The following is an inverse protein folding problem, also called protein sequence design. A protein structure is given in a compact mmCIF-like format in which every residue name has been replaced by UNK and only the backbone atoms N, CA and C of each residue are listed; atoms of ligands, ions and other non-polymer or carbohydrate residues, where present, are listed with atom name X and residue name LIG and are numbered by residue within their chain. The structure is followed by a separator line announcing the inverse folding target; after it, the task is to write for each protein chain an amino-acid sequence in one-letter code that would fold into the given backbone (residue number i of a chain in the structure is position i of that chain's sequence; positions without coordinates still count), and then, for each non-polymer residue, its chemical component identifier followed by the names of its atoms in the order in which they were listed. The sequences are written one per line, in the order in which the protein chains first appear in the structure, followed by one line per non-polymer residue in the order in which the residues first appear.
data_IF_380823664740
#
_entry.id   IF_380823664740
#
_cell.length_a   1.000
_cell.length_b   1.000
_cell.length_c   1.000
_cell.angle_alpha   90.00
_cell.angle_beta   90.00
_cell.angle_gamma   90.00
#
_symmetry.space_group_name_H-M   'P 1'
#
loop_
_entity.id
_entity.type
_entity.pdbx_description
1 polymer ?
#
# COMPACT_ATOMS: atom_id res chain seq x y z
N UNK A 1 31.55 -1.31 15.35
CA UNK A 1 31.35 -2.61 15.51
C UNK A 1 30.16 -3.03 14.72
N UNK A 2 29.65 -3.90 13.92
CA UNK A 2 28.99 -4.19 13.02
C UNK A 2 28.33 -5.46 13.92
N UNK A 3 26.79 -5.41 14.39
CA UNK A 3 26.32 -6.90 15.04
C UNK A 3 25.87 -7.34 14.01
N UNK A 4 25.76 -8.79 13.86
CA UNK A 4 24.85 -9.35 12.90
C UNK A 4 23.75 -9.91 13.60
N UNK A 5 22.98 -10.01 13.17
CA UNK A 5 21.61 -10.79 13.65
C UNK A 5 21.36 -11.49 12.49
N UNK A 6 20.79 -12.94 13.11
CA UNK A 6 20.92 -14.28 11.69
C UNK A 6 19.34 -14.44 12.21
N UNK A 7 18.73 -14.35 11.29
CA UNK A 7 17.30 -15.08 10.95
C UNK A 7 17.63 -16.06 10.08
N UNK A 8 16.96 -17.37 10.52
CA UNK A 8 16.93 -18.37 9.74
C UNK A 8 15.89 -19.11 9.31
N UNK A 9 14.45 -18.54 9.21
CA UNK A 9 13.27 -18.42 8.80
C UNK A 9 13.04 -17.74 7.64
N UNK A 10 12.42 -18.53 6.51
CA UNK A 10 12.37 -18.57 5.49
C UNK A 10 10.85 -17.35 5.15
N UNK A 11 10.70 -16.65 4.08
CA UNK A 11 10.36 -15.45 3.94
C UNK A 11 9.50 -14.45 4.80
N UNK A 12 9.27 -14.57 5.92
CA UNK A 12 8.95 -13.70 6.59
C UNK A 12 9.54 -12.15 7.00
N UNK A 13 9.30 -11.56 7.12
CA UNK A 13 10.00 -9.78 7.82
C UNK A 13 10.48 -9.66 8.73
N UNK A 14 11.57 -9.99 9.16
CA UNK A 14 12.14 -10.18 10.45
C UNK A 14 12.49 -8.54 10.28
N UNK A 15 12.43 -8.23 11.67
CA UNK A 15 13.08 -6.40 12.37
C UNK A 15 14.26 -6.78 13.30
N UNK A 16 14.92 -6.09 13.77
CA UNK A 16 15.42 -5.75 14.40
C UNK A 16 15.42 -4.60 15.22
N UNK A 17 15.38 -4.81 16.75
CA UNK A 17 15.32 -3.81 17.87
C UNK A 17 15.95 -4.09 19.25
N UNK A 18 16.79 -2.75 19.08
CA UNK A 18 17.48 -2.28 20.50
C UNK A 18 16.60 -2.09 21.67
N UNK A 19 17.20 -2.27 22.32
CA UNK A 19 16.75 -2.33 23.57
C UNK A 19 17.49 -0.68 24.58
N UNK A 20 16.71 0.47 24.49
CA UNK A 20 17.12 1.76 25.12
C UNK A 20 17.60 1.95 26.64
N UNK A 21 18.12 2.85 26.55
CA UNK A 21 18.19 3.06 28.43
C UNK A 21 16.94 3.43 29.26
N UNK A 22 16.20 3.39 28.29
CA UNK A 22 14.81 3.74 29.42
C UNK A 22 13.82 2.52 29.12
N UNK A 23 14.41 1.52 29.09
CA UNK A 23 13.85 0.12 29.08
C UNK A 23 13.17 -0.08 27.88
N UNK A 24 12.77 0.13 26.67
CA UNK A 24 11.99 0.35 25.83
C UNK A 24 12.27 -0.17 24.18
N UNK A 25 11.67 -0.87 23.33
CA UNK A 25 12.39 -1.34 22.48
C UNK A 25 12.30 -0.24 21.10
N UNK A 26 13.37 0.04 20.38
CA UNK A 26 13.55 0.61 19.10
C UNK A 26 13.79 -0.51 18.05
N UNK A 27 12.90 0.20 17.18
CA UNK A 27 13.06 -0.61 15.90
C UNK A 27 13.95 0.05 15.26
N UNK A 28 15.39 -0.95 14.84
CA UNK A 28 16.38 -0.40 13.82
C UNK A 28 16.10 -0.59 12.48
N UNK A 29 16.84 -0.19 11.69
CA UNK A 29 16.59 0.27 10.00
C UNK A 29 17.40 -1.25 9.88
N UNK A 30 16.68 -2.22 9.12
CA UNK A 30 17.20 -3.01 8.72
C UNK A 30 16.93 -4.09 7.42
N UNK A 31 17.88 -4.35 6.93
CA UNK A 31 17.62 -5.26 5.83
C UNK A 31 18.00 -7.00 5.62
N UNK A 32 17.49 -7.77 4.53
CA UNK A 32 17.59 -9.22 4.54
C UNK A 32 18.55 -9.16 3.64
N UNK A 33 20.00 -9.59 3.95
CA UNK A 33 21.01 -9.76 2.62
C UNK A 33 20.83 -11.27 2.73
N UNK A 34 20.49 -12.25 1.54
CA UNK A 34 20.64 -13.46 1.84
C UNK A 34 20.19 -14.28 3.29
N UNK A 35 18.88 -13.93 3.24
CA UNK A 35 18.28 -14.51 4.28
C UNK A 35 19.28 -14.46 6.08
N UNK A 36 19.67 -13.44 5.64
CA UNK A 36 20.61 -12.60 6.95
C UNK A 36 19.66 -11.20 7.29
N UNK A 37 19.54 -10.68 8.41
CA UNK A 37 19.17 -9.56 8.83
C UNK A 37 20.33 -8.82 8.81
N UNK A 38 20.89 -8.13 8.94
CA UNK A 38 21.99 -6.76 8.86
C UNK A 38 21.17 -5.51 9.20
N UNK A 39 21.09 -5.00 10.68
CA UNK A 39 20.85 -3.53 11.28
C UNK A 39 22.60 -2.95 11.24
N UNK A 40 22.57 -1.95 11.27
CA UNK A 40 23.55 -0.83 11.47
C UNK A 40 23.33 0.09 12.63
N UNK A 41 24.17 -0.03 13.79
CA UNK A 41 23.97 0.47 15.20
C UNK A 41 25.41 0.96 15.69
N UNK A 42 25.13 2.39 16.33
CA UNK A 42 26.51 2.99 16.65
C UNK A 42 26.19 2.46 18.35
N UNK A 43 25.05 2.22 19.07
CA UNK A 43 24.98 2.01 20.15
C UNK A 43 25.08 0.74 20.67
N UNK A 44 25.52 0.49 21.93
CA UNK A 44 25.63 -0.78 22.51
C UNK A 44 24.77 -1.53 23.65
N UNK A 45 24.29 -2.31 23.50
CA UNK A 45 22.92 -2.86 24.19
C UNK A 45 22.61 -4.23 23.97
N UNK A 46 20.80 -4.60 24.36
CA UNK A 46 20.80 -5.72 24.30
C UNK A 46 19.89 -5.69 22.81
N UNK A 47 19.90 -6.49 21.99
CA UNK A 47 18.80 -7.11 20.71
C UNK A 47 18.24 -8.05 20.82
N UNK A 48 16.95 -7.88 20.05
CA UNK A 48 16.14 -9.23 19.42
C UNK A 48 15.98 -8.85 18.21
N UNK A 49 15.52 -10.10 17.79
CA UNK A 49 14.46 -10.14 16.31
C UNK A 49 13.28 -10.52 17.01
N UNK A 50 12.55 -9.32 16.14
CA UNK A 50 10.96 -9.40 16.04
C UNK A 50 10.47 -9.93 14.96
N UNK A 51 9.21 -10.25 15.00
CA UNK A 51 8.47 -10.97 13.95
C UNK A 51 8.09 -9.46 13.64
N UNK A 52 8.04 -8.78 12.70
CA UNK A 52 7.25 -8.20 12.08
C UNK A 52 5.94 -8.78 11.45
N UNK A 53 4.93 -8.58 12.06
CA UNK A 53 3.27 -8.93 11.64
C UNK A 53 2.84 -8.24 10.56
N UNK A 54 3.86 -8.10 9.66
CA UNK A 54 3.08 -7.48 8.52
C UNK A 54 1.86 -8.09 7.77
N UNK A 55 0.53 -7.24 8.49
CA UNK A 55 -0.55 -7.46 8.10
C UNK A 55 -0.61 -7.42 6.34
N UNK A 56 -0.07 -8.41 5.61
CA UNK A 56 0.04 -8.54 3.99
C UNK A 56 -1.30 -8.79 3.69
N UNK A 57 -1.77 -8.01 3.25
CA UNK A 57 -3.32 -7.90 2.55
C UNK A 57 -3.26 -9.48 2.12
N UNK A 58 -3.74 -10.86 1.78
CA UNK A 58 -3.43 -12.19 1.37
C UNK A 58 -4.38 -12.05 -0.23
N UNK A 59 -4.77 -10.76 -0.39
CA UNK A 59 -5.23 -10.75 -1.66
C UNK A 59 -5.37 -9.21 -1.86
N UNK A 60 -4.94 -8.87 -3.32
CA UNK A 60 -5.28 -7.59 -3.64
C UNK A 60 -6.27 -6.75 -4.04
N UNK A 61 -7.06 -6.16 -3.22
CA UNK A 61 -8.23 -6.34 -3.69
C UNK A 61 -8.73 -4.06 -3.88
N UNK A 62 -9.59 -3.93 -4.29
CA UNK A 62 -10.01 -2.66 -4.04
C UNK A 62 -11.47 -2.85 -3.39
N UNK A 63 -11.16 -1.55 -1.87
CA UNK A 63 -12.05 -1.18 -1.12
C UNK A 63 -13.62 -0.14 -1.56
N UNK A 64 -14.29 0.12 -0.31
CA UNK A 64 -15.45 1.10 -1.38
C UNK A 64 -14.85 2.73 -1.13
N UNK A 65 -14.99 3.59 -1.35
CA UNK A 65 -14.63 4.84 -1.66
C UNK A 65 -15.36 5.51 -0.30
N UNK A 66 -14.58 6.35 0.42
CA UNK A 66 -15.47 7.08 1.80
C UNK A 66 -15.28 8.41 1.75
N UNK A 67 -16.03 9.43 1.85
CA UNK A 67 -17.49 9.13 1.81
C UNK A 67 -18.00 8.83 0.62
N UNK A 68 -19.15 7.96 0.43
CA UNK A 68 -20.04 7.49 -0.67
C UNK A 68 -21.39 7.97 -0.56
N UNK A 69 -22.88 8.54 -1.02
CA UNK A 69 -21.70 10.17 -1.64
C UNK A 69 -20.64 10.93 -1.26
N UNK A 70 -20.24 11.86 -2.10
CA UNK A 70 -18.89 12.46 -2.07
C UNK A 70 -19.38 13.61 -1.99
N UNK A 71 -18.59 14.91 -1.67
CA UNK A 71 -18.76 16.45 -2.24
C UNK A 71 -17.74 16.53 -1.41
N UNK A 72 -16.77 17.64 -2.06
CA UNK A 72 -16.58 17.15 -4.00
C UNK A 72 -15.01 16.42 -3.54
N UNK A 73 -14.81 15.61 -2.16
CA UNK A 73 -13.48 14.93 -2.25
C UNK A 73 -13.78 13.61 -1.34
N UNK A 74 -13.02 12.26 -2.12
CA UNK A 74 -13.74 11.11 -1.28
C UNK A 74 -11.78 10.25 -1.50
N UNK A 75 -12.18 9.35 -0.27
CA UNK A 75 -10.74 8.44 -0.42
C UNK A 75 -10.96 6.80 -1.18
N UNK A 76 -10.45 6.60 -1.61
CA UNK A 76 -10.50 5.40 -2.05
C UNK A 76 -9.13 4.84 -1.44
N UNK A 77 -9.51 3.64 -0.99
CA UNK A 77 -8.66 2.57 -0.24
C UNK A 77 -8.54 1.62 -1.29
N UNK A 78 -6.86 0.85 -1.28
CA UNK A 78 -6.69 -0.52 -2.24
C UNK A 78 -5.88 -1.18 -1.26
N UNK A 79 -6.34 -2.67 -1.38
CA UNK A 79 -5.38 -3.44 -0.89
C UNK A 79 -4.03 -4.17 -1.85
N UNK A 80 -2.79 -4.03 -1.59
CA UNK A 80 -1.86 -5.02 -2.60
C UNK A 80 -1.42 -6.09 -1.65
N UNK A 81 -2.12 -7.35 -2.29
CA UNK A 81 -1.46 -8.42 -2.00
C UNK A 81 -0.23 -9.23 -2.41
N UNK A 82 0.39 -10.08 -1.88
CA UNK A 82 1.51 -10.60 -1.98
C UNK A 82 1.36 -11.59 -3.16
N UNK A 83 2.27 -11.56 -4.34
CA UNK A 83 2.85 -12.39 -5.26
C UNK A 83 4.31 -12.66 -5.78
N UNK A 84 4.26 -13.86 -5.65
CA UNK A 84 5.65 -14.68 -6.27
C UNK A 84 5.88 -13.84 -7.48
N UNK A 85 6.67 -13.56 -7.40
CA UNK A 85 7.78 -12.35 -8.68
C UNK A 85 8.13 -11.06 -8.84
N UNK A 86 7.86 -10.34 -9.59
CA UNK A 86 7.90 -9.13 -9.66
C UNK A 86 6.85 -8.13 -9.40
N UNK A 87 7.22 -6.90 -8.38
CA UNK A 87 6.05 -6.52 -8.12
C UNK A 87 4.48 -5.78 -9.19
N UNK A 88 3.66 -5.98 -8.42
CA UNK A 88 2.47 -5.86 -9.21
C UNK A 88 2.40 -4.53 -9.78
N UNK A 89 2.41 -4.18 -10.87
CA UNK A 89 1.80 -2.94 -11.34
C UNK A 89 0.58 -2.53 -11.29
N UNK A 90 0.09 -1.74 -10.38
CA UNK A 90 -1.27 -1.26 -10.73
C UNK A 90 -2.07 -0.16 -11.08
N UNK A 91 -3.11 -0.29 -11.79
CA UNK A 91 -3.69 1.14 -12.59
C UNK A 91 -5.26 1.56 -11.86
N UNK A 92 -5.21 2.46 -11.64
CA UNK A 92 -6.30 2.76 -10.57
C UNK A 92 -7.18 4.05 -11.34
N UNK A 93 -8.35 3.74 -12.19
CA UNK A 93 -8.56 4.70 -12.82
C UNK A 93 -10.38 5.06 -12.44
N UNK A 94 -10.60 6.43 -13.04
CA UNK A 94 -11.82 6.84 -13.05
C UNK A 94 -12.63 6.35 -14.42
N UNK A 95 -13.66 5.77 -14.34
CA UNK A 95 -14.81 6.10 -16.00
C UNK A 95 -16.41 6.89 -15.68
N UNK A 96 -16.63 7.46 -16.34
CA UNK A 96 -18.03 7.71 -16.36
C UNK A 96 -19.13 6.34 -16.32
N UNK A 97 -21.04 6.39 -16.89
CA UNK A 97 -21.17 5.83 -17.20
C UNK A 97 -21.23 5.38 -18.72
N UNK A 98 -20.93 6.50 -19.58
CA UNK A 98 -21.01 6.12 -21.14
C UNK A 98 -19.18 5.25 -20.97
N UNK A 99 -18.44 4.74 -20.25
CA UNK A 99 -17.37 4.06 -20.17
C UNK A 99 -15.92 4.61 -20.26
N UNK A 100 -16.16 5.89 -20.72
CA UNK A 100 -15.12 7.15 -21.27
C UNK A 100 -14.31 7.10 -19.71
N UNK A 101 -12.98 6.74 -20.10
CA UNK A 101 -11.87 6.99 -18.61
C UNK A 101 -11.62 8.88 -18.20
N UNK A 102 -12.35 8.97 -16.74
CA UNK A 102 -12.24 10.58 -16.88
C UNK A 102 -11.00 11.02 -15.97
N UNK A 103 -10.11 10.11 -15.50
CA UNK A 103 -8.93 10.17 -14.68
C UNK A 103 -7.64 8.85 -14.33
N UNK A 104 -7.05 8.45 -14.28
CA UNK A 104 -6.63 7.85 -14.01
C UNK A 104 -5.67 7.92 -12.54
N UNK A 105 -5.73 7.50 -11.40
CA UNK A 105 -5.21 8.45 -9.87
C UNK A 105 -4.29 7.80 -9.68
N UNK A 106 -4.01 6.35 -10.19
CA UNK A 106 -2.79 5.18 -9.36
C UNK A 106 -2.11 4.43 -11.46
N UNK A 107 -1.19 4.69 -11.05
CA UNK A 107 -0.41 3.89 -12.49
C UNK A 107 0.84 3.64 -12.31
N UNK A 108 1.18 2.68 -11.46
CA UNK A 108 2.61 2.64 -10.59
C UNK A 108 2.44 1.17 -9.69
N UNK A 109 4.04 0.61 -9.96
CA UNK A 109 4.16 -0.57 -9.14
C UNK A 109 4.19 -0.41 -7.60
N UNK A 110 2.67 -1.32 -7.58
CA UNK A 110 2.39 -1.20 -6.13
C UNK A 110 3.21 -1.98 -4.81
N UNK A 111 3.37 -1.39 -4.16
CA UNK A 111 3.98 -2.13 -2.73
C UNK A 111 3.33 -2.94 -1.85
N UNK A 112 3.82 -3.90 -1.37
CA UNK A 112 2.26 -4.82 -0.48
C UNK A 112 2.02 -4.16 0.39
N UNK A 113 0.81 -3.88 0.68
CA UNK A 113 0.04 -3.25 1.99
C UNK A 113 -1.24 -2.77 1.59
N UNK A 114 -1.67 -1.73 2.72
CA UNK A 114 -2.80 -0.97 2.42
C UNK A 114 -2.24 0.53 1.71
N UNK A 115 -3.05 0.66 0.81
CA UNK A 115 -2.69 2.25 -0.30
C UNK A 115 -4.26 2.87 -0.21
N UNK A 116 -4.31 4.37 -0.20
CA UNK A 116 -5.27 5.05 -0.24
C UNK A 116 -5.20 6.46 -1.13
N UNK A 117 -6.17 6.52 -2.19
CA UNK A 117 -5.81 7.74 -3.21
C UNK A 117 -7.05 8.80 -3.21
N UNK A 118 -6.85 10.03 -2.70
CA UNK A 118 -7.81 10.98 -2.94
C UNK A 118 -7.81 11.10 -4.41
N UNK A 119 -9.64 11.43 -4.41
CA UNK A 119 -10.05 11.56 -5.57
C UNK A 119 -10.94 13.05 -5.32
N UNK A 120 -10.51 14.04 -6.24
CA UNK A 120 -11.43 15.43 -6.09
C UNK A 120 -12.68 15.79 -6.92
N UNK A 121 -13.30 15.14 -7.46
CA UNK A 121 -14.15 15.20 -8.75
C UNK A 121 -13.95 15.91 -9.38
N UNK A 122 -12.55 15.39 -10.49
CA UNK A 122 -11.67 16.50 -11.03
C UNK A 122 -11.32 15.32 -12.59
N UNK A 123 -11.05 15.95 -13.85
CA UNK A 123 -11.00 14.98 -14.85
C UNK A 123 -9.34 15.40 -15.23
N UNK A 124 -9.05 14.84 -16.17
CA UNK A 124 -7.26 14.67 -16.60
C UNK A 124 -7.35 16.05 -16.63
N UNK A 125 -7.96 16.89 -17.29
CA UNK A 125 -7.59 18.35 -17.38
C UNK A 125 -7.82 19.10 -15.83
N UNK A 126 -8.00 18.45 -15.04
CA UNK A 126 -7.89 19.20 -13.98
C UNK A 126 -10.06 20.12 -13.32
N UNK A 127 -10.62 20.15 -14.29
CA UNK A 127 -11.88 20.36 -14.56
C UNK A 127 -12.78 19.98 -13.89
N UNK A 128 -13.79 20.17 -13.13
CA UNK A 128 -14.65 19.42 -12.42
C UNK A 128 -15.65 19.06 -12.97
N UNK A 129 -16.13 17.31 -12.59
CA UNK A 129 -16.29 16.64 -13.48
C UNK A 129 -18.37 17.12 -12.87
N UNK A 130 -19.20 16.71 -13.49
CA UNK A 130 -20.72 16.83 -13.10
C UNK A 130 -20.93 15.74 -11.75
N UNK A 131 -22.03 16.16 -10.93
CA UNK A 131 -23.11 15.53 -9.93
C UNK A 131 -23.23 14.07 -11.32
N UNK A 132 -22.66 12.75 -10.65
CA UNK A 132 -23.40 11.80 -11.16
C UNK A 132 -22.88 10.59 -10.50
N UNK A 133 -23.16 9.40 -11.05
CA UNK A 133 -22.48 8.01 -11.25
C UNK A 133 -20.99 7.57 -11.63
N UNK A 134 -19.79 7.16 -10.88
CA UNK A 134 -18.47 6.92 -11.50
C UNK A 134 -18.66 5.56 -10.82
N UNK A 135 -17.37 4.48 -12.03
CA UNK A 135 -16.79 3.82 -11.58
C UNK A 135 -15.22 3.74 -11.14
N UNK A 136 -14.84 3.35 -10.17
CA UNK A 136 -13.14 3.35 -9.09
C UNK A 136 -13.30 2.16 -10.51
N UNK A 137 -12.21 1.77 -11.45
CA UNK A 137 -11.77 0.64 -12.13
C UNK A 137 -10.69 0.11 -11.76
N UNK A 138 -10.03 -0.80 -11.28
CA UNK A 138 -8.72 -1.10 -10.54
C UNK A 138 -8.59 -2.35 -11.95
N UNK A 139 -7.23 -1.92 -12.22
CA UNK A 139 -6.53 -3.74 -12.88
C UNK A 139 -5.05 -3.99 -12.57
N UNK A 140 -4.11 -4.99 -12.03
CA UNK A 140 -3.10 -5.29 -11.88
C UNK A 140 -2.57 -6.19 -12.94
N UNK A 141 -1.37 -6.21 -12.99
CA UNK A 141 -0.36 -6.70 -14.00
C UNK A 141 -0.78 -8.12 -14.07
N UNK A 142 -0.89 -9.13 -12.70
CA UNK A 142 -0.98 -10.28 -12.92
C UNK A 142 -2.51 -10.48 -12.92
N UNK A 143 -3.24 -10.14 -13.65
CA UNK A 143 -5.01 -9.88 -14.47
C UNK A 143 -5.84 -9.63 -13.63
N UNK A 144 -6.07 -9.68 -12.35
CA UNK A 144 -7.02 -8.79 -11.46
C UNK A 144 -7.75 -7.90 -12.03
N UNK A 145 -8.60 -7.93 -12.19
CA UNK A 145 -9.69 -6.82 -12.47
C UNK A 145 -10.97 -6.43 -11.17
N UNK A 146 -10.99 -5.25 -10.68
CA UNK A 146 -11.80 -4.94 -9.73
C UNK A 146 -13.02 -3.67 -9.81
N UNK A 147 -13.87 -3.30 -9.76
CA UNK A 147 -15.07 -2.09 -9.75
C UNK A 147 -15.63 -1.86 -9.10
N UNK A 148 -15.86 -0.88 -8.18
CA UNK A 148 -16.62 0.06 -7.40
C UNK A 148 -17.11 1.00 -8.00
N UNK A 149 -18.61 1.48 -7.78
CA UNK A 149 -19.24 2.38 -8.13
C UNK A 149 -19.10 3.70 -6.46
N UNK A 150 -19.01 4.60 -6.94
CA UNK A 150 -19.08 5.80 -6.87
C UNK A 150 -19.76 6.86 -7.22
N UNK A 151 -20.58 7.98 -6.30
CA UNK A 151 -21.98 8.69 -6.25
C UNK A 151 -21.11 10.41 -5.89
N UNK A 152 -20.98 11.47 -7.25
CA UNK A 152 -20.86 12.47 -6.29
C UNK A 152 -21.82 13.25 -6.45
N UNK A 153 -21.97 13.66 -5.66
CA UNK A 153 -23.14 15.01 -5.51
C UNK A 153 -22.26 16.35 -4.93
N UNK A 154 -22.58 17.86 -5.98
CA UNK A 154 -22.57 18.70 -5.70
C UNK A 154 -23.39 19.95 -5.77
#
# INVERSE_FOLDING_TARGET
RHTKLRCDWGSDVCSSDLRNTNNTWIELPSYNEQGRIRAYTDRMGYFRLGRKTLIVPGLTSLGQNYPNPFNPVTNITYDVGFVEGPEQQVNLSIYNLLGQQVITLVNDQGSIGRHSVKWYGKDKSGMSVASGIYFVHMTTSTGKVQTKKVMLLR
#
